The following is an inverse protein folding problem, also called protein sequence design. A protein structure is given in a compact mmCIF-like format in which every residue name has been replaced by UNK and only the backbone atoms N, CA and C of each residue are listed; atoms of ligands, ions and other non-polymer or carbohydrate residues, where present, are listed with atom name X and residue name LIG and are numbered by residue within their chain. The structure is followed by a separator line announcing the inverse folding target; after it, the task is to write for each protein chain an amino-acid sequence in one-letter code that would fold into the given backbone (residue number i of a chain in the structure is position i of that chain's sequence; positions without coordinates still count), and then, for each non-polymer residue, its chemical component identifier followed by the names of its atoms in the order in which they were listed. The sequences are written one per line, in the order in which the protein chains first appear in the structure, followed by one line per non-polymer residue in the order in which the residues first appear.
data_IF_427745359626
#
_entry.id   IF_427745359626
#
_cell.length_a   1.000
_cell.length_b   1.000
_cell.length_c   1.000
_cell.angle_alpha   90.00
_cell.angle_beta   90.00
_cell.angle_gamma   90.00
#
_symmetry.space_group_name_H-M   'P 1'
#
loop_
_entity.id
_entity.type
_entity.pdbx_description
1 polymer ?
#
# COMPACT_ATOMS: atom_id res chain seq x y z
N UNK A 1 -96.78 -44.87 21.63
CA UNK A 1 -95.49 -44.52 20.96
C UNK A 1 -95.95 -42.81 20.39
N UNK A 2 -96.01 -41.77 21.74
CA UNK A 2 -96.23 -40.30 21.10
C UNK A 2 -95.09 -39.52 21.90
N UNK A 3 -94.54 -39.63 22.74
CA UNK A 3 -93.40 -38.99 23.75
C UNK A 3 -91.91 -38.67 22.59
N UNK A 4 -91.11 -39.75 21.62
CA UNK A 4 -90.27 -39.64 20.99
C UNK A 4 -90.52 -39.22 19.74
N UNK A 5 -92.00 -39.23 19.46
CA UNK A 5 -92.42 -38.08 17.83
C UNK A 5 -92.73 -36.44 18.21
N UNK A 6 -92.76 -36.35 19.32
CA UNK A 6 -92.74 -34.62 20.26
C UNK A 6 -91.04 -33.96 20.02
N UNK A 7 -90.69 -35.01 20.96
CA UNK A 7 -88.98 -34.65 21.26
C UNK A 7 -88.11 -33.90 19.65
N UNK A 8 -88.80 -35.32 18.83
CA UNK A 8 -88.37 -34.82 17.08
C UNK A 8 -88.43 -33.83 16.80
N UNK A 9 -90.08 -33.52 16.61
CA UNK A 9 -90.33 -32.36 16.55
C UNK A 9 -89.81 -30.79 17.21
N UNK A 10 -89.31 -30.55 18.35
CA UNK A 10 -89.00 -29.84 19.36
C UNK A 10 -87.95 -29.68 18.91
N UNK A 11 -87.01 -30.58 18.18
CA UNK A 11 -85.37 -30.30 18.13
C UNK A 11 -85.91 -29.77 16.80
N UNK A 12 -87.00 -30.18 15.66
CA UNK A 12 -86.97 -29.55 14.44
C UNK A 12 -87.34 -28.48 14.36
N UNK A 13 -87.96 -27.70 15.47
CA UNK A 13 -88.66 -26.81 15.29
C UNK A 13 -87.08 -25.70 16.39
N UNK A 14 -85.89 -26.38 17.06
CA UNK A 14 -85.42 -25.29 17.28
C UNK A 14 -84.08 -25.38 16.09
N UNK A 15 -83.76 -26.28 15.96
CA UNK A 15 -83.08 -26.08 14.10
C UNK A 15 -83.29 -25.48 13.43
N UNK A 16 -84.69 -25.15 12.91
CA UNK A 16 -85.24 -24.35 12.01
C UNK A 16 -85.39 -22.70 12.38
N UNK A 17 -85.60 -22.50 14.29
CA UNK A 17 -85.49 -21.05 14.62
C UNK A 17 -84.15 -20.47 14.36
N UNK A 18 -83.66 -21.60 15.05
CA UNK A 18 -82.00 -20.89 14.72
C UNK A 18 -81.27 -20.90 13.51
N UNK A 19 -81.67 -21.48 12.17
CA UNK A 19 -81.18 -21.12 11.25
C UNK A 19 -82.09 -20.18 10.30
N UNK A 20 -83.02 -19.47 11.11
CA UNK A 20 -83.93 -18.14 10.74
C UNK A 20 -82.81 -17.56 11.61
N UNK A 21 -83.12 -17.65 12.48
CA UNK A 21 -82.24 -16.40 13.36
C UNK A 21 -80.99 -15.83 12.83
N UNK A 22 -79.93 -16.75 12.09
CA UNK A 22 -78.90 -16.90 11.13
C UNK A 22 -79.12 -16.37 10.18
N UNK A 23 -80.15 -16.26 9.33
CA UNK A 23 -80.57 -16.27 7.84
C UNK A 23 -80.73 -14.14 8.36
N UNK A 24 -81.18 -13.99 9.82
CA UNK A 24 -82.13 -12.76 10.02
C UNK A 24 -80.69 -12.04 10.37
N UNK A 25 -79.59 -12.29 10.93
CA UNK A 25 -78.90 -12.32 11.63
C UNK A 25 -77.72 -11.89 10.42
N UNK A 26 -77.50 -12.43 9.23
CA UNK A 26 -77.11 -11.98 7.80
C UNK A 26 -77.83 -10.85 7.26
N UNK A 27 -79.13 -10.85 7.24
CA UNK A 27 -79.69 -9.84 6.54
C UNK A 27 -79.61 -8.57 7.25
N UNK A 28 -79.61 -8.31 8.44
CA UNK A 28 -79.14 -7.18 9.00
C UNK A 28 -77.84 -6.19 9.36
N UNK A 29 -77.19 -6.95 8.35
CA UNK A 29 -76.20 -5.77 8.40
C UNK A 29 -75.58 -5.20 7.57
N UNK A 30 -76.07 -3.67 7.61
CA UNK A 30 -75.85 -2.90 6.76
C UNK A 30 -74.25 -2.93 5.88
N UNK A 31 -74.41 -3.13 4.78
CA UNK A 31 -73.37 -3.13 3.73
C UNK A 31 -72.88 -1.27 4.21
N UNK A 32 -71.98 -1.57 4.69
CA UNK A 32 -70.94 -0.33 4.64
C UNK A 32 -69.60 -0.19 3.91
N UNK A 33 -69.78 0.08 2.84
CA UNK A 33 -68.31 -0.16 1.71
C UNK A 33 -67.53 0.88 2.51
N UNK A 34 -68.01 2.08 3.38
CA UNK A 34 -66.70 2.62 4.08
C UNK A 34 -66.19 2.06 4.68
N UNK A 35 -66.22 0.44 5.93
CA UNK A 35 -65.69 -0.19 6.34
C UNK A 35 -64.50 -0.97 6.23
N UNK A 36 -64.77 -0.97 4.80
CA UNK A 36 -63.62 -2.12 3.91
C UNK A 36 -62.77 -1.56 3.49
N UNK A 37 -63.05 -0.12 3.10
CA UNK A 37 -61.78 0.95 2.72
C UNK A 37 -61.19 0.97 3.85
N UNK A 38 -61.87 1.23 4.95
CA UNK A 38 -61.30 1.52 5.81
C UNK A 38 -60.22 0.16 6.95
N UNK A 39 -60.50 -0.55 7.23
CA UNK A 39 -59.97 -2.05 6.90
C UNK A 39 -58.80 -2.02 6.07
N UNK A 40 -58.84 -2.08 4.90
CA UNK A 40 -57.72 -1.73 3.91
C UNK A 40 -56.58 -0.58 3.80
N UNK A 41 -57.34 0.42 4.49
CA UNK A 41 -56.20 1.44 4.61
C UNK A 41 -55.46 0.82 5.61
N UNK A 42 -55.84 0.71 6.86
CA UNK A 42 -55.15 0.22 7.82
C UNK A 42 -54.11 -0.99 7.69
N UNK A 43 -54.63 -1.89 6.91
CA UNK A 43 -53.48 -3.21 6.31
C UNK A 43 -53.06 -2.89 5.80
N UNK A 44 -52.73 -1.75 4.70
CA UNK A 44 -51.98 -1.18 3.84
C UNK A 44 -51.19 -0.16 5.01
N UNK A 45 -51.34 0.60 5.65
CA UNK A 45 -50.34 1.07 6.66
C UNK A 45 -49.75 0.36 7.62
N UNK A 46 -50.06 -0.88 8.47
CA UNK A 46 -49.46 -2.06 8.86
C UNK A 46 -48.56 -2.88 8.02
N UNK A 47 -48.83 -3.12 6.91
CA UNK A 47 -47.58 -3.73 5.80
C UNK A 47 -46.97 -2.90 5.27
N UNK A 48 -46.97 -1.38 5.26
CA UNK A 48 -46.58 -0.47 4.67
C UNK A 48 -46.54 -0.60 3.02
N UNK A 49 -47.66 -1.15 2.71
CA UNK A 49 -48.01 -1.42 0.91
C UNK A 49 -49.05 -0.16 0.40
N UNK A 50 -48.70 -0.07 -0.90
CA UNK A 50 -50.50 0.71 -0.97
C UNK A 50 -51.72 -0.39 -0.84
N UNK A 51 -52.61 0.56 -1.16
CA UNK A 51 -53.84 -0.31 -0.93
C UNK A 51 -54.20 -1.48 -1.44
N UNK A 52 -53.76 -1.12 -2.91
CA UNK A 52 -54.52 -2.13 -4.52
C UNK A 52 -53.35 -3.69 -3.82
N UNK A 53 -52.43 -3.82 -2.89
CA UNK A 53 -51.58 -4.56 -2.60
C UNK A 53 -51.52 -5.26 -1.59
N UNK A 54 -52.31 -4.37 -0.31
CA UNK A 54 -52.34 -5.02 1.01
C UNK A 54 -53.24 -6.57 1.01
N UNK A 55 -53.62 -6.52 0.33
CA UNK A 55 -54.82 -8.23 0.56
C UNK A 55 -53.49 -8.84 0.00
N UNK A 56 -52.90 -8.91 -1.50
CA UNK A 56 -51.92 -9.94 -1.84
C UNK A 56 -50.63 -9.83 -0.99
N UNK A 57 -50.41 -8.83 -0.48
CA UNK A 57 -48.92 -9.43 0.54
C UNK A 57 -49.32 -9.88 1.63
N UNK A 58 -50.85 -9.52 2.34
CA UNK A 58 -51.34 -9.64 3.99
C UNK A 58 -51.50 -11.35 3.52
N UNK A 59 -52.08 -11.93 2.67
CA UNK A 59 -52.05 -13.38 1.97
C UNK A 59 -50.93 -13.80 2.02
N UNK A 60 -49.74 -13.51 1.40
CA UNK A 60 -48.46 -14.02 1.21
C UNK A 60 -48.10 -14.01 2.62
N UNK A 61 -47.91 -13.31 3.54
CA UNK A 61 -47.57 -13.26 4.70
C UNK A 61 -47.90 -13.86 5.74
N UNK A 62 -49.61 -14.78 5.47
CA UNK A 62 -50.07 -15.89 6.30
C UNK A 62 -49.56 -17.21 5.54
N UNK A 63 -49.64 -17.14 4.39
CA UNK A 63 -49.07 -18.22 3.78
C UNK A 63 -48.05 -18.57 3.87
N UNK A 64 -46.74 -17.68 4.14
CA UNK A 64 -45.67 -17.87 4.53
C UNK A 64 -45.47 -18.13 6.11
N UNK A 65 -46.19 -18.22 6.81
CA UNK A 65 -46.84 -18.61 8.92
C UNK A 65 -45.58 -17.15 8.55
N UNK A 66 -45.60 -16.09 8.37
CA UNK A 66 -44.38 -14.83 9.27
C UNK A 66 -45.33 -14.32 10.05
N UNK A 67 -44.66 -14.63 11.74
CA UNK A 67 -45.08 -13.74 12.84
C UNK A 67 -44.05 -12.21 12.65
N UNK A 68 -44.90 -11.33 12.23
CA UNK A 68 -44.83 -9.95 12.17
C UNK A 68 -45.04 -9.53 14.07
N UNK A 69 -44.12 -9.87 14.91
CA UNK A 69 -43.71 -9.71 16.61
C UNK A 69 -42.43 -9.10 16.28
N UNK A 70 -41.98 -8.69 15.34
CA UNK A 70 -40.28 -8.18 15.37
C UNK A 70 -40.63 -7.10 16.58
N UNK A 71 -39.93 -7.30 17.41
CA UNK A 71 -39.68 -6.88 18.58
C UNK A 71 -39.09 -5.14 18.11
N UNK A 72 -39.99 -3.94 18.70
CA UNK A 72 -38.83 -2.48 19.04
C UNK A 72 -37.60 -2.89 19.76
N UNK A 73 -36.68 -3.12 19.50
CA UNK A 73 -34.95 -2.45 20.14
C UNK A 73 -35.40 -1.06 20.04
N UNK A 74 -35.56 -0.33 21.46
CA UNK A 74 -35.71 0.40 21.45
C UNK A 74 -34.49 1.46 20.58
N UNK A 75 -34.90 2.84 20.60
CA UNK A 75 -34.21 3.76 19.55
C UNK A 75 -33.16 4.60 19.89
N UNK A 76 -31.99 3.21 20.84
CA UNK A 76 -31.13 3.75 21.08
C UNK A 76 -29.62 2.97 20.58
N UNK A 77 -29.24 3.28 19.90
CA UNK A 77 -27.75 2.54 19.30
C UNK A 77 -27.34 1.21 20.47
N UNK A 78 -27.40 0.46 19.63
CA UNK A 78 -26.23 -0.77 20.40
C UNK A 78 -24.91 -0.10 20.68
N UNK A 79 -24.49 0.39 22.16
CA UNK A 79 -23.47 0.59 22.32
C UNK A 79 -22.57 -0.51 23.15
N UNK A 80 -21.90 -1.19 22.52
CA UNK A 80 -20.96 -2.18 23.12
C UNK A 80 -19.72 -1.09 23.80
N UNK A 81 -19.58 -1.76 24.96
CA UNK A 81 -18.31 -0.79 26.07
C UNK A 81 -17.34 -1.78 26.14
N UNK A 82 -16.03 -1.35 26.34
CA UNK A 82 -14.51 -2.10 27.26
C UNK A 82 -14.74 -1.96 28.56
N UNK A 83 -15.02 -2.92 29.52
CA UNK A 83 -15.10 -2.69 30.72
C UNK A 83 -13.27 -3.35 31.59
N UNK A 84 -12.75 -2.53 32.28
CA UNK A 84 -11.87 -2.43 32.83
C UNK A 84 -12.01 -2.75 34.34
N UNK A 85 -11.63 -4.36 34.66
CA UNK A 85 -11.98 -4.23 36.24
C UNK A 85 -10.87 -5.47 36.83
N UNK A 86 -10.40 -3.48 37.79
CA UNK A 86 -9.56 -3.78 38.81
C UNK A 86 -9.57 -4.88 39.92
N UNK A 87 -8.67 -5.74 40.57
CA UNK A 87 -8.75 -6.80 41.37
C UNK A 87 -7.86 -6.38 42.23
N UNK A 88 -8.39 -6.67 43.64
CA UNK A 88 -7.31 -6.87 44.74
C UNK A 88 -6.80 -7.97 44.95
N UNK A 89 -5.67 -8.27 46.09
CA UNK A 89 -5.02 -9.46 46.08
C UNK A 89 -5.43 -10.63 46.67
N UNK A 90 -6.90 -10.51 47.17
CA UNK A 90 -7.82 -11.18 47.72
C UNK A 90 -9.21 -11.65 46.17
N UNK A 91 -8.55 -11.25 45.23
CA UNK A 91 -9.71 -11.55 43.77
C UNK A 91 -11.00 -10.60 44.50
N UNK A 92 -11.10 -9.66 45.41
CA UNK A 92 -12.26 -8.94 44.77
C UNK A 92 -12.27 -7.54 43.72
N UNK A 93 -13.27 -7.59 43.39
CA UNK A 93 -13.21 -6.02 42.37
C UNK A 93 -13.32 -4.85 43.28
N UNK A 94 -12.39 -3.93 43.12
CA UNK A 94 -12.03 -2.96 43.32
C UNK A 94 -12.10 -1.40 42.62
N UNK A 95 -12.16 -1.61 41.61
CA UNK A 95 -12.56 -0.19 40.72
C UNK A 95 -12.96 -1.53 39.32
N UNK A 96 -13.87 -0.58 38.57
CA UNK A 96 -14.25 -0.95 37.28
C UNK A 96 -14.92 0.03 36.42
N UNK A 97 -13.76 0.53 35.57
CA UNK A 97 -13.98 1.75 34.75
C UNK A 97 -14.56 1.00 32.57
N UNK A 98 -15.30 1.80 32.32
CA UNK A 98 -16.29 1.48 30.96
C UNK A 98 -16.08 2.52 29.77
N UNK A 99 -15.52 2.00 29.18
CA UNK A 99 -15.17 3.09 27.51
C UNK A 99 -16.03 2.34 26.50
N UNK A 100 -16.84 3.21 25.80
CA UNK A 100 -17.54 3.01 24.44
C UNK A 100 -16.58 2.19 23.72
N UNK A 101 -16.55 1.69 22.78
CA UNK A 101 -15.80 0.71 21.70
C UNK A 101 -15.33 1.41 20.90
N UNK A 102 -16.34 2.12 20.38
CA UNK A 102 -16.03 3.28 19.73
C UNK A 102 -15.42 4.41 19.79
N UNK A 103 -15.31 4.77 20.83
CA UNK A 103 -14.39 5.93 21.17
C UNK A 103 -12.99 5.13 21.28
N UNK A 104 -13.00 4.34 21.85
CA UNK A 104 -11.42 3.44 22.08
C UNK A 104 -10.85 3.21 20.66
N UNK A 105 -11.59 2.60 19.75
CA UNK A 105 -11.35 2.45 18.37
C UNK A 105 -10.74 3.42 17.83
N UNK A 106 -11.50 4.81 17.78
CA UNK A 106 -11.35 6.10 17.55
C UNK A 106 -10.23 6.72 17.81
N UNK A 107 -9.85 6.62 18.76
CA UNK A 107 -8.56 7.31 19.56
C UNK A 107 -7.69 6.15 18.83
N UNK A 108 -7.33 5.18 19.01
CA UNK A 108 -6.24 4.19 18.53
C UNK A 108 -6.07 4.34 16.98
N UNK A 109 -7.00 4.66 16.16
CA UNK A 109 -6.74 4.88 14.83
C UNK A 109 -6.20 6.39 14.64
N UNK A 110 -6.64 7.45 15.29
CA UNK A 110 -5.92 8.46 15.49
C UNK A 110 -4.45 8.51 15.92
N UNK A 111 -4.13 7.86 16.81
CA UNK A 111 -2.67 7.23 17.14
C UNK A 111 -2.06 6.58 16.24
N UNK A 112 -2.71 5.69 15.12
CA UNK A 112 -1.95 4.99 14.69
C UNK A 112 -1.98 6.12 13.07
N UNK A 113 -2.63 6.81 12.98
CA UNK A 113 -2.67 7.85 11.53
C UNK A 113 -1.65 8.83 11.82
N UNK A 114 -1.62 9.50 13.48
CA UNK A 114 -0.26 10.27 13.59
C UNK A 114 1.07 9.36 13.39
N UNK A 115 0.99 8.22 13.93
CA UNK A 115 2.65 7.99 13.39
C UNK A 115 2.43 7.33 12.31
N UNK A 116 1.34 6.80 11.26
CA UNK A 116 1.98 6.44 9.77
C UNK A 116 2.03 8.13 9.31
N UNK A 117 1.26 9.00 9.58
CA UNK A 117 1.68 10.53 9.06
C UNK A 117 3.37 10.86 9.57
N UNK A 118 3.63 10.25 10.25
CA UNK A 118 5.42 10.92 10.99
C UNK A 118 6.18 9.99 10.14
N UNK A 119 6.18 8.79 10.06
CA UNK A 119 6.76 7.62 9.40
C UNK A 119 6.63 8.11 7.97
N UNK A 120 5.59 8.53 7.43
CA UNK A 120 5.61 8.81 5.85
C UNK A 120 6.49 10.13 5.66
N UNK A 121 6.90 11.17 6.82
CA UNK A 121 7.49 12.42 6.29
C UNK A 121 8.94 11.91 6.40
N UNK A 122 9.61 10.90 7.66
CA UNK A 122 10.92 10.35 8.17
C UNK A 122 11.12 9.65 6.41
N UNK A 123 10.52 9.23 6.19
CA UNK A 123 10.46 8.16 4.54
C UNK A 123 11.16 9.00 3.73
N UNK A 124 9.68 10.13 3.52
CA UNK A 124 10.42 11.10 2.37
C UNK A 124 12.02 12.24 2.59
N UNK A 125 11.77 12.46 3.64
CA UNK A 125 13.31 12.89 4.41
C UNK A 125 14.23 12.18 3.62
N UNK A 126 14.25 10.51 4.37
CA UNK A 126 15.32 9.92 3.67
C UNK A 126 15.84 9.39 2.35
N UNK A 127 14.60 9.72 1.65
CA UNK A 127 14.69 9.43 0.05
C UNK A 127 15.18 10.65 -0.80
N UNK A 128 14.44 11.65 -0.35
CA UNK A 128 15.54 13.42 -0.39
C UNK A 128 16.88 13.46 -0.53
N UNK A 129 17.57 12.92 0.49
CA UNK A 129 18.68 12.30 1.18
C UNK A 129 19.46 11.41 0.45
N UNK A 130 18.93 10.35 -0.15
CA UNK A 130 19.59 8.93 -0.70
C UNK A 130 19.56 9.70 -1.89
N UNK A 131 18.57 10.58 -2.86
CA UNK A 131 18.87 11.06 -4.24
C UNK A 131 20.00 11.76 -3.83
N UNK A 132 20.41 13.13 -2.82
CA UNK A 132 21.28 13.93 -3.34
C UNK A 132 22.47 13.39 -2.98
N UNK A 133 22.68 11.93 -2.43
CA UNK A 133 23.93 11.38 -2.11
C UNK A 133 24.35 10.46 -3.12
N UNK A 134 23.32 10.25 -4.09
CA UNK A 134 23.18 9.49 -5.32
C UNK A 134 23.97 10.50 -6.63
N UNK A 135 23.00 11.84 -6.56
CA UNK A 135 23.63 12.99 -7.33
C UNK A 135 25.31 13.16 -6.84
N UNK A 136 25.71 13.47 -6.02
CA UNK A 136 27.04 13.31 -5.20
C UNK A 136 28.02 12.69 -5.66
N UNK A 137 27.55 11.39 -5.85
CA UNK A 137 28.12 10.01 -6.42
C UNK A 137 28.45 9.89 -7.73
N UNK A 138 27.52 10.70 -8.58
CA UNK A 138 27.35 10.45 -9.99
C UNK A 138 28.41 11.92 -10.73
N UNK A 139 28.57 12.94 -9.57
CA UNK A 139 29.60 13.73 -9.64
C UNK A 139 30.77 13.45 -9.38
N UNK A 140 30.94 13.24 -8.24
CA UNK A 140 32.52 12.12 -8.02
C UNK A 140 33.09 11.29 -9.07
N UNK A 141 32.37 10.61 -9.77
CA UNK A 141 32.65 9.50 -10.84
C UNK A 141 33.20 10.42 -11.76
N UNK A 142 32.10 11.12 -12.40
CA UNK A 142 32.25 12.44 -13.59
C UNK A 142 33.95 13.11 -13.17
N UNK A 143 34.19 13.54 -11.83
CA UNK A 143 35.41 14.26 -11.92
C UNK A 143 36.67 12.63 -11.61
N UNK A 144 36.57 11.82 -11.44
CA UNK A 144 37.38 10.70 -11.45
C UNK A 144 37.22 9.93 -13.14
N UNK A 145 36.50 9.97 -14.13
CA UNK A 145 36.77 10.08 -15.30
C UNK A 145 37.74 11.31 -15.68
N UNK A 146 37.07 12.16 -15.81
CA UNK A 146 37.87 13.38 -16.33
C UNK A 146 39.40 13.36 -15.88
N UNK A 147 39.50 13.03 -14.22
CA UNK A 147 41.25 12.86 -14.14
C UNK A 147 42.25 11.65 -15.12
N UNK A 148 41.22 10.74 -14.86
CA UNK A 148 41.54 9.49 -15.25
C UNK A 148 41.91 9.78 -17.00
N UNK A 149 40.89 10.69 -17.52
CA UNK A 149 41.72 10.70 -19.06
C UNK A 149 42.77 11.75 -19.12
N UNK A 150 42.97 13.06 -18.25
CA UNK A 150 44.11 13.73 -18.45
C UNK A 150 45.22 12.79 -17.85
N UNK A 151 45.16 12.05 -17.05
CA UNK A 151 46.25 11.04 -17.00
C UNK A 151 46.87 10.45 -18.23
N UNK A 152 45.94 9.81 -18.96
CA UNK A 152 46.30 9.03 -20.34
C UNK A 152 46.82 9.62 -21.03
N UNK A 153 46.02 11.11 -21.22
CA UNK A 153 46.70 12.17 -22.39
C UNK A 153 48.50 12.17 -21.60
N UNK A 154 48.24 12.54 -20.81
CA UNK A 154 49.88 13.27 -20.12
C UNK A 154 50.86 11.75 -19.98
N UNK A 155 50.61 10.57 -19.52
CA UNK A 155 51.14 9.13 -20.40
C UNK A 155 51.64 9.39 -21.80
N UNK A 156 50.65 9.65 -22.27
CA UNK A 156 50.68 9.65 -24.24
C UNK A 156 51.84 10.36 -24.71
N UNK A 157 51.59 11.96 -23.91
CA UNK A 157 52.76 13.03 -24.59
C UNK A 157 53.90 12.40 -24.09
N UNK A 158 54.06 12.03 -22.48
CA UNK A 158 55.19 11.23 -22.18
C UNK A 158 55.93 9.84 -22.44
N UNK A 159 55.71 9.24 -23.46
CA UNK A 159 55.72 8.72 -24.32
C UNK A 159 56.34 9.05 -25.76
N UNK A 160 55.76 10.04 -26.07
CA UNK A 160 56.40 10.43 -27.08
C UNK A 160 57.51 11.21 -26.71
N UNK A 161 57.72 11.63 -25.64
CA UNK A 161 58.95 12.59 -25.23
C UNK A 161 59.78 11.83 -24.94
N UNK A 162 59.90 10.38 -24.68
CA UNK A 162 60.39 9.54 -24.27
C UNK A 162 61.29 8.86 -25.48
N UNK A 163 60.05 8.91 -26.48
CA UNK A 163 60.81 8.03 -28.01
C UNK A 163 61.65 8.97 -28.04
N UNK A 164 61.74 10.88 -27.79
CA UNK A 164 62.41 11.86 -28.93
C UNK A 164 63.61 11.70 -28.21
N UNK A 165 63.79 11.23 -26.90
CA UNK A 165 64.72 10.93 -26.37
C UNK A 165 65.54 9.88 -26.75
N UNK A 166 65.16 8.82 -27.04
CA UNK A 166 65.98 7.47 -27.30
C UNK A 166 66.29 8.01 -28.32
N UNK A 167 65.58 8.78 -29.65
CA UNK A 167 66.08 8.75 -30.90
C UNK A 167 67.26 9.82 -30.65
N UNK A 168 66.66 11.19 -30.12
CA UNK A 168 68.10 11.84 -29.97
C UNK A 168 69.79 11.22 -29.09
N UNK A 169 69.19 10.35 -27.82
CA UNK A 169 70.77 9.36 -27.39
C UNK A 169 71.32 8.44 -28.26
N UNK A 170 70.54 8.16 -29.52
CA UNK A 170 71.41 7.57 -30.56
C UNK A 170 71.91 8.05 -31.34
N UNK A 171 71.34 9.21 -31.92
CA UNK A 171 72.34 10.05 -32.39
C UNK A 171 73.55 10.55 -31.97
N UNK A 172 74.15 11.18 -30.68
CA UNK A 172 74.41 11.32 -29.89
C UNK A 172 75.80 10.04 -29.34
N UNK A 173 75.24 8.99 -29.44
CA UNK A 173 76.41 7.73 -29.36
C UNK A 173 76.76 7.73 -30.87
N UNK A 174 76.24 8.13 -31.94
CA UNK A 174 76.94 8.12 -33.44
C UNK A 174 78.05 9.04 -33.87
N UNK A 175 77.69 10.02 -33.01
CA UNK A 175 78.35 11.54 -32.94
C UNK A 175 79.53 11.34 -32.28
N UNK A 176 79.61 10.36 -31.05
CA UNK A 176 80.68 10.22 -30.01
C UNK A 176 81.81 9.02 -30.70
N UNK A 177 80.88 8.10 -31.36
CA UNK A 177 81.54 7.06 -32.25
C UNK A 177 82.79 7.62 -33.40
N UNK A 178 81.91 8.39 -33.78
CA UNK A 178 82.50 9.26 -35.20
C UNK A 178 83.99 10.11 -34.30
N UNK A 179 83.58 10.87 -33.57
CA UNK A 179 84.44 11.84 -32.65
C UNK A 179 85.54 10.95 -32.11
N UNK A 180 85.55 10.08 -31.65
CA UNK A 180 87.03 8.93 -31.31
C UNK A 180 87.17 7.81 -32.27
N UNK A 181 87.00 8.15 -33.84
CA UNK A 181 87.97 7.37 -35.19
C UNK A 181 88.99 8.32 -35.46
N UNK A 182 89.15 9.61 -35.69
CA UNK A 182 90.09 10.48 -35.54
C UNK A 182 91.10 10.85 -34.57
N UNK A 183 90.88 10.33 -33.13
CA UNK A 183 91.80 10.23 -32.14
C UNK A 183 92.81 9.05 -32.03
N UNK A 184 92.35 8.07 -32.34
CA UNK A 184 92.54 6.50 -32.15
C UNK A 184 94.28 7.05 -33.30
N UNK A 185 93.94 7.85 -34.35
CA UNK A 185 95.15 7.87 -35.45
C UNK A 185 96.13 8.59 -35.46
N UNK A 186 96.48 9.63 -34.33
CA UNK A 186 96.96 10.26 -33.44
C UNK A 186 98.42 9.54 -33.06
N UNK A 187 98.32 7.85 -32.86
CA UNK A 187 99.01 7.49 -31.89
C UNK A 187 100.23 6.57 -32.55
N UNK A 188 100.35 6.59 -33.71
CA UNK A 188 101.63 5.87 -35.20
C UNK A 188 102.43 6.88 -36.01
N UNK A 189 102.76 8.17 -35.07
CA UNK A 189 104.08 8.57 -35.98
C UNK A 189 104.78 9.34 -35.36
N UNK A 190 105.66 8.64 -34.44
CA UNK A 190 106.90 9.43 -33.52
C UNK A 190 107.86 7.94 -34.05
N UNK A 191 109.34 8.32 -34.23
CA UNK A 191 110.15 7.15 -33.92
C UNK A 191 110.57 6.46 -35.44
N UNK A 192 111.12 7.12 -36.56
CA UNK A 192 111.96 6.36 -37.25
C UNK A 192 113.17 7.56 -37.82
N UNK A 193 114.61 7.39 -36.89
CA UNK A 193 115.98 7.56 -36.88
C UNK A 193 116.09 7.84 -38.62
N UNK A 194 116.90 8.88 -38.86
CA UNK A 194 118.07 8.77 -39.84
C UNK A 194 119.07 9.52 -39.28
N UNK A 195 120.00 8.31 -39.50
CA UNK A 195 121.20 8.16 -38.68
C UNK A 195 122.42 8.39 -40.13
N UNK A 196 123.40 9.20 -39.49
CA UNK A 196 125.01 9.47 -40.61
C UNK A 196 125.08 9.79 -42.43
N UNK A 197 125.92 11.02 -42.15
CA UNK A 197 126.80 10.93 -42.79
C UNK A 197 127.59 11.84 -42.54
N UNK A 198 128.47 11.07 -42.51
CA UNK A 198 129.93 12.45 -41.75
C UNK A 198 130.88 12.93 -42.87
N UNK A 199 131.97 13.89 -42.23
CA UNK A 199 133.06 14.57 -42.99
C UNK A 199 133.25 14.86 -44.26
N UNK A 200 133.84 16.46 -44.03
CA UNK A 200 135.03 16.74 -44.46
C UNK A 200 135.30 18.30 -45.00
N UNK A 201 136.01 19.28 -44.00
CA UNK A 201 137.42 19.41 -44.17
C UNK A 201 137.59 20.39 -45.06
N UNK A 202 137.84 21.57 -44.92
CA UNK A 202 139.21 22.97 -45.18
C UNK A 202 139.24 23.00 -47.03
N UNK A 203 139.18 24.25 -46.75
CA UNK A 203 139.59 25.56 -47.54
C UNK A 203 139.25 26.23 -47.81
#
# INVERSE_FOLDING_TARGET
MSVITNFKKRQQFKAQKEQASVKEKLAQQPQSEESETTALTLLAQLLNVSEEKAINEATKYVESNINYFGVDPATGEDRSALVEVTKDDNGNITHVEGTDIKTAIDESTADLAEQTAELATELSTTADAVQSAASDVEGAASDVEGAAEKVSDSASDLAYTAEDINAATDELKEVAAEIKKPSAAQKSTSSKKANAQKNSSKK
#
